data_IF_150843953272
#
_entry.id   IF_150843953272
#
_cell.length_a   1.000
_cell.length_b   1.000
_cell.length_c   1.000
_cell.angle_alpha   90.00
_cell.angle_beta   90.00
_cell.angle_gamma   90.00
#
_symmetry.space_group_name_H-M   'P 1'
#
loop_
_entity.id
_entity.type
_entity.pdbx_description
1 polymer ?
#
# COMPACT_ATOMS: atom_id res chain seq x y z
N UNK A 1 6.18 -25.57 -64.87
CA UNK A 1 5.74 -24.57 -64.36
C UNK A 1 4.76 -24.68 -64.44
N UNK A 2 5.05 -24.82 -62.35
CA UNK A 2 3.65 -24.35 -61.75
C UNK A 2 4.19 -23.59 -60.42
N UNK A 3 3.73 -21.82 -60.43
CA UNK A 3 3.71 -21.26 -59.75
C UNK A 3 3.35 -21.46 -58.04
N UNK A 4 4.21 -21.22 -57.52
CA UNK A 4 3.50 -21.16 -55.72
C UNK A 4 3.39 -19.72 -55.35
N UNK A 5 2.53 -19.45 -55.01
CA UNK A 5 2.50 -18.22 -54.30
C UNK A 5 2.17 -18.83 -53.02
N UNK A 6 2.79 -18.20 -51.76
CA UNK A 6 3.28 -18.34 -50.38
C UNK A 6 2.04 -17.26 -49.97
N UNK A 7 1.24 -18.25 -49.27
CA UNK A 7 -0.13 -17.74 -47.87
C UNK A 7 0.82 -16.85 -47.42
N UNK A 8 -0.38 -15.41 -47.47
CA UNK A 8 -0.35 -14.27 -46.86
C UNK A 8 -0.86 -14.98 -44.93
N UNK A 9 0.28 -14.75 -44.18
CA UNK A 9 0.13 -14.69 -42.70
C UNK A 9 -0.93 -13.58 -42.23
N UNK A 10 -2.20 -13.65 -41.91
CA UNK A 10 -2.70 -12.37 -41.49
C UNK A 10 -2.29 -12.51 -39.95
N UNK A 11 -1.09 -10.98 -39.70
CA UNK A 11 -1.13 -10.40 -38.51
C UNK A 11 -1.92 -10.23 -38.00
N UNK A 12 -2.35 -10.48 -36.70
CA UNK A 12 -3.69 -10.13 -35.84
C UNK A 12 -2.69 -8.75 -35.19
N UNK A 13 -3.09 -7.15 -35.39
CA UNK A 13 -2.98 -6.23 -34.71
C UNK A 13 -3.65 -6.31 -33.80
N UNK A 14 -2.74 -6.42 -32.08
CA UNK A 14 -3.17 -6.41 -30.93
C UNK A 14 -3.52 -4.49 -30.90
N UNK A 15 -5.09 -4.36 -31.60
CA UNK A 15 -5.64 -2.85 -31.43
C UNK A 15 -5.58 -2.55 -29.79
N UNK A 16 -4.57 -1.99 -29.40
CA UNK A 16 -4.72 -0.83 -27.48
C UNK A 16 -6.05 -0.34 -27.59
N UNK A 17 -7.29 -0.59 -27.42
CA UNK A 17 -8.31 0.81 -27.27
C UNK A 17 -7.32 1.79 -26.04
N UNK A 18 -7.82 2.86 -26.56
CA UNK A 18 -7.68 3.73 -25.40
C UNK A 18 -8.33 3.36 -24.42
N UNK A 19 -7.49 3.10 -23.22
CA UNK A 19 -8.44 2.95 -21.39
C UNK A 19 -8.88 4.11 -21.17
N UNK A 20 -9.81 4.43 -20.59
CA UNK A 20 -10.46 5.21 -20.29
C UNK A 20 -9.70 5.85 -18.82
N UNK A 21 -9.06 6.72 -18.49
CA UNK A 21 -8.34 6.72 -17.06
C UNK A 21 -9.29 6.79 -16.18
N UNK A 22 -10.71 7.11 -15.95
CA UNK A 22 -11.87 7.08 -14.89
C UNK A 22 -12.19 6.00 -14.78
N UNK A 23 -11.84 4.90 -15.45
CA UNK A 23 -12.23 3.62 -15.27
C UNK A 23 -11.18 3.55 -14.49
N UNK A 24 -10.31 3.49 -14.36
CA UNK A 24 -8.94 2.89 -13.60
C UNK A 24 -9.42 3.01 -11.97
N UNK A 25 -9.23 1.85 -11.16
CA UNK A 25 -9.53 1.50 -9.40
C UNK A 25 -8.05 2.05 -9.32
N UNK A 26 -7.52 3.20 -9.25
CA UNK A 26 -6.77 4.24 -8.58
C UNK A 26 -6.68 4.30 -7.20
N UNK A 27 -5.42 3.37 -6.45
CA UNK A 27 -5.34 3.92 -5.30
C UNK A 27 -4.43 4.64 -5.15
N UNK A 28 -4.46 5.75 -4.13
CA UNK A 28 -3.72 6.72 -3.55
C UNK A 28 -2.80 6.14 -2.36
N UNK A 29 -1.49 6.17 -2.84
CA UNK A 29 -0.50 5.20 -2.43
C UNK A 29 0.58 6.68 -1.86
N UNK A 30 1.17 6.08 -0.72
CA UNK A 30 2.07 7.34 -0.18
C UNK A 30 3.80 7.40 -0.46
N UNK A 31 4.31 8.01 -1.07
CA UNK A 31 5.84 8.00 -1.95
C UNK A 31 6.44 7.61 -1.32
N UNK A 32 6.50 7.83 0.16
CA UNK A 32 8.02 7.29 0.61
C UNK A 32 7.73 5.86 1.02
N UNK A 33 6.30 5.52 1.61
CA UNK A 33 6.08 3.67 1.51
C UNK A 33 6.39 3.16 0.46
N UNK A 34 5.69 3.56 -1.08
CA UNK A 34 6.37 3.35 -2.20
C UNK A 34 7.22 2.87 -2.41
N UNK A 35 8.49 4.04 -1.59
CA UNK A 35 10.20 3.91 -1.98
C UNK A 35 10.59 2.63 -0.98
N UNK A 36 10.19 2.52 0.15
CA UNK A 36 11.34 2.16 1.31
C UNK A 36 10.81 0.72 2.03
N UNK A 37 11.25 -0.54 2.32
CA UNK A 37 10.11 -1.27 2.25
C UNK A 37 8.92 -1.04 3.86
N UNK A 38 8.12 -1.83 3.93
CA UNK A 38 7.12 -1.96 5.52
C UNK A 38 6.88 -3.07 5.16
N UNK A 39 5.76 -4.08 4.51
CA UNK A 39 6.00 -5.57 4.24
C UNK A 39 7.28 -6.70 3.62
N UNK A 40 7.60 -7.61 3.67
CA UNK A 40 7.86 -8.98 3.70
C UNK A 40 7.06 -9.06 2.10
N UNK A 41 7.90 -9.43 1.35
CA UNK A 41 7.73 -9.96 -0.40
C UNK A 41 7.85 -11.42 -0.29
N UNK A 42 8.63 -12.20 1.22
CA UNK A 42 8.35 -13.87 0.97
C UNK A 42 7.94 -13.86 2.35
N UNK A 43 7.13 -15.35 1.83
CA UNK A 43 6.96 -16.18 3.52
C UNK A 43 8.13 -16.80 4.03
N UNK A 44 9.35 -17.06 3.18
CA UNK A 44 10.62 -17.62 3.80
C UNK A 44 10.86 -16.87 4.82
N UNK A 45 11.32 -17.50 6.08
CA UNK A 45 12.13 -16.95 6.93
C UNK A 45 11.04 -15.63 7.21
N UNK A 46 9.67 -15.25 7.29
CA UNK A 46 9.25 -14.44 7.68
C UNK A 46 8.71 -14.45 9.19
N UNK A 47 8.74 -15.63 9.70
CA UNK A 47 8.42 -16.00 11.08
C UNK A 47 9.45 -15.40 11.97
N UNK A 48 10.81 -15.42 11.69
CA UNK A 48 12.30 -15.25 12.54
C UNK A 48 12.56 -13.64 11.85
N UNK A 49 11.80 -13.48 11.03
CA UNK A 49 12.06 -11.86 10.71
C UNK A 49 11.86 -10.63 12.12
N UNK A 50 13.02 -9.89 12.66
CA UNK A 50 12.40 -8.84 13.43
C UNK A 50 12.48 -7.50 13.13
N UNK A 51 13.42 -7.33 12.16
CA UNK A 51 13.50 -6.31 11.34
C UNK A 51 14.35 -6.51 9.42
N UNK A 52 14.07 -5.24 9.01
CA UNK A 52 14.64 -4.96 7.74
C UNK A 52 15.13 -3.47 7.21
N UNK A 53 16.25 -3.62 7.40
CA UNK A 53 17.31 -2.26 7.18
C UNK A 53 17.56 -1.66 5.48
N UNK A 54 17.50 -0.70 5.31
CA UNK A 54 17.74 -0.11 3.91
C UNK A 54 18.98 0.94 4.26
N UNK A 55 19.92 0.82 4.13
CA UNK A 55 20.89 2.13 4.41
C UNK A 55 21.74 2.46 3.38
N UNK A 56 21.70 4.07 2.77
CA UNK A 56 22.38 4.45 1.97
C UNK A 56 23.39 5.70 2.10
N UNK A 57 23.91 5.94 1.06
CA UNK A 57 24.70 7.25 1.10
C UNK A 57 24.31 8.45 -0.45
N UNK A 58 23.37 9.03 -0.05
CA UNK A 58 22.66 10.31 -0.81
C UNK A 58 23.44 11.59 -0.90
N UNK A 59 23.62 12.03 -2.30
CA UNK A 59 23.97 13.61 -2.54
C UNK A 59 22.98 14.21 -2.16
N UNK A 60 22.75 15.62 -0.93
CA UNK A 60 21.87 16.49 -1.14
C UNK A 60 22.70 17.51 -0.59
N UNK A 61 22.27 18.68 -1.86
CA UNK A 61 23.02 20.30 -1.53
C UNK A 61 24.10 19.86 -1.77
N UNK A 62 24.60 19.10 -2.41
CA UNK A 62 26.65 18.91 -2.93
C UNK A 62 27.29 18.04 -1.49
N UNK A 63 26.43 17.86 -0.43
CA UNK A 63 27.11 16.99 0.69
C UNK A 63 26.34 15.53 0.44
N UNK A 64 27.22 14.66 0.83
CA UNK A 64 27.38 13.57 0.92
C UNK A 64 26.54 12.94 2.37
N UNK A 65 25.49 12.32 2.70
CA UNK A 65 24.65 12.38 3.52
C UNK A 65 24.33 10.47 3.70
N UNK A 66 24.41 10.13 4.84
CA UNK A 66 23.72 8.69 4.93
C UNK A 66 22.69 8.92 5.54
N UNK A 67 21.84 7.73 4.88
CA UNK A 67 20.62 7.51 5.31
C UNK A 67 20.01 6.14 5.60
N UNK A 68 19.16 5.79 6.85
CA UNK A 68 18.64 4.95 7.05
C UNK A 68 17.28 4.90 7.07
N UNK A 69 16.68 3.96 7.02
CA UNK A 69 15.34 3.52 7.43
C UNK A 69 14.99 2.15 7.70
N UNK A 70 14.66 2.25 8.83
CA UNK A 70 14.80 0.31 9.14
C UNK A 70 12.84 0.33 9.85
N UNK A 71 12.52 -0.95 9.20
CA UNK A 71 11.49 -1.20 10.09
C UNK A 71 11.76 -2.28 11.18
N UNK A 72 10.77 -2.35 12.24
CA UNK A 72 10.77 -3.58 13.23
C UNK A 72 9.88 -4.28 13.62
N UNK A 73 9.51 -5.64 13.91
CA UNK A 73 8.13 -5.94 13.88
C UNK A 73 8.52 -6.17 15.71
N UNK A 74 7.41 -6.18 15.85
CA UNK A 74 6.47 -6.61 17.77
C UNK A 74 7.23 -8.39 17.99
N UNK A 75 7.67 -8.32 18.58
CA UNK A 75 8.07 -10.02 19.00
C UNK A 75 6.77 -10.37 18.87
N UNK A 76 5.38 -10.08 19.54
CA UNK A 76 4.55 -10.86 19.73
C UNK A 76 3.72 -10.96 18.60
N UNK A 77 3.65 -9.98 18.13
CA UNK A 77 3.01 -9.89 16.63
C UNK A 77 2.99 -10.64 15.19
N UNK A 78 5.07 -10.35 15.06
CA UNK A 78 5.69 -10.82 14.25
C UNK A 78 5.79 -9.58 13.19
N UNK A 79 6.57 -10.07 11.78
CA UNK A 79 6.84 -8.76 10.80
C UNK A 79 5.47 -8.79 9.33
N UNK A 80 5.26 -7.87 9.16
CA UNK A 80 4.11 -7.45 7.83
C UNK A 80 4.51 -8.21 7.06
N UNK A 81 3.55 -8.91 6.61
CA UNK A 81 4.21 -9.75 5.10
C UNK A 81 3.19 -9.92 4.11
N UNK A 82 2.85 -10.33 3.13
CA UNK A 82 2.49 -10.23 2.06
C UNK A 82 0.65 -9.88 2.35
N UNK A 83 0.12 -11.00 3.23
CA UNK A 83 -1.45 -10.61 3.64
C UNK A 83 -1.37 -9.28 4.42
N UNK A 84 -0.69 -8.78 5.14
CA UNK A 84 -0.45 -7.30 5.92
C UNK A 84 -0.84 -6.65 4.35
N UNK A 85 -0.13 -6.76 3.86
CA UNK A 85 -0.02 -5.90 2.38
C UNK A 85 -1.56 -5.62 2.07
N UNK A 86 -1.99 -6.70 1.68
CA UNK A 86 -3.13 -6.69 0.70
C UNK A 86 -3.94 -5.98 1.73
N UNK A 87 -4.55 -6.02 3.20
CA UNK A 87 -4.92 -5.76 4.14
C UNK A 87 -4.17 -4.08 4.12
N UNK A 88 -3.61 -3.65 4.05
CA UNK A 88 -3.07 -1.95 3.66
C UNK A 88 -3.70 -1.79 2.57
N UNK A 89 -3.58 -2.48 1.64
CA UNK A 89 -4.18 -2.04 0.07
C UNK A 89 -5.75 -1.83 0.38
N UNK A 90 -6.74 -2.46 0.58
CA UNK A 90 -8.04 -2.03 1.23
C UNK A 90 -8.33 -0.93 2.44
N UNK A 91 -6.98 -0.50 3.06
CA UNK A 91 -7.61 0.27 3.80
C UNK A 91 -7.13 1.57 2.68
N UNK A 92 -5.79 1.88 1.93
CA UNK A 92 -5.59 2.55 1.25
C UNK A 92 -6.73 2.95 -0.35
N UNK A 93 -7.41 1.82 -0.19
CA UNK A 93 -8.53 2.68 -1.35
C UNK A 93 -9.71 3.05 -0.28
N UNK A 94 -10.35 2.91 1.11
CA UNK A 94 -10.77 3.45 1.69
C UNK A 94 -10.21 5.33 1.83
N UNK A 95 -9.11 5.06 2.24
CA UNK A 95 -8.30 6.57 2.41
C UNK A 95 -8.59 7.37 0.82
N UNK A 96 -8.35 6.49 -0.49
CA UNK A 96 -8.74 7.38 -1.18
C UNK A 96 -9.74 7.48 -1.76
N UNK A 97 -10.62 7.17 -1.22
CA UNK A 97 -12.08 7.26 -1.17
C UNK A 97 -13.12 8.25 -0.50
N UNK A 98 -12.13 8.55 0.54
CA UNK A 98 -11.92 9.71 1.70
C UNK A 98 -11.18 10.84 0.92
N UNK A 99 -10.00 11.07 0.55
CA UNK A 99 -9.71 12.13 -0.14
C UNK A 99 -10.27 12.15 -1.26
N UNK A 100 -10.72 11.54 -2.14
CA UNK A 100 -11.56 12.08 -2.93
C UNK A 100 -13.04 12.58 -2.95
N UNK A 101 -13.79 12.29 -1.55
CA UNK A 101 -15.25 12.96 -1.50
C UNK A 101 -15.04 13.95 -0.33
N UNK A 102 -14.27 14.19 0.52
CA UNK A 102 -13.80 14.71 1.52
C UNK A 102 -12.48 15.99 0.78
N UNK A 103 -11.51 15.48 0.24
CA UNK A 103 -10.58 16.26 -0.07
C UNK A 103 -9.73 16.43 1.12
N UNK A 104 -9.64 15.53 2.11
CA UNK A 104 -8.75 15.27 3.40
C UNK A 104 -9.43 13.89 4.04
N UNK A 105 -7.93 13.82 4.90
CA UNK A 105 -8.27 12.24 5.89
C UNK A 105 -8.15 13.19 6.87
N UNK A 106 -8.93 12.01 8.30
CA UNK A 106 -9.40 12.48 9.53
C UNK A 106 -9.27 11.46 10.14
N UNK A 107 -8.68 11.40 11.57
CA UNK A 107 -8.65 10.29 12.48
C UNK A 107 -9.85 10.48 13.25
N UNK A 108 -10.41 8.96 13.41
CA UNK A 108 -10.16 7.87 12.77
C UNK A 108 -10.90 7.66 11.70
N UNK A 109 -9.98 6.58 10.71
CA UNK A 109 -10.74 6.30 9.55
C UNK A 109 -11.30 5.07 9.79
N UNK A 110 -12.93 5.33 9.29
CA UNK A 110 -13.78 4.07 9.55
C UNK A 110 -13.37 3.04 8.38
N UNK A 111 -13.72 1.81 8.42
CA UNK A 111 -12.76 0.98 7.81
C UNK A 111 -14.18 0.00 7.17
N UNK A 112 -15.38 -0.43 8.09
CA UNK A 112 -16.59 -0.74 7.72
C UNK A 112 -16.48 -1.61 7.95
N UNK A 113 -17.03 -2.70 7.62
CA UNK A 113 -16.89 -4.32 8.13
C UNK A 113 -15.77 -5.69 8.00
N UNK A 114 -15.81 -5.98 8.68
CA UNK A 114 -14.53 -7.46 8.07
C UNK A 114 -14.79 -8.05 6.62
N UNK A 115 -16.25 -8.08 6.46
CA UNK A 115 -16.85 -8.63 5.09
C UNK A 115 -16.69 -7.69 3.72
N UNK A 116 -16.64 -6.55 3.88
CA UNK A 116 -16.61 -5.15 3.16
C UNK A 116 -14.55 -5.42 2.76
N UNK A 117 -14.20 -5.46 4.15
CA UNK A 117 -12.70 -5.38 3.60
C UNK A 117 -12.17 -7.04 3.31
N UNK A 118 -12.89 -8.16 3.71
CA UNK A 118 -12.20 -9.58 2.70
C UNK A 118 -12.93 -8.97 1.27
N UNK A 119 -14.00 -8.09 0.88
CA UNK A 119 -14.83 -7.66 -0.54
C UNK A 119 -12.81 -7.05 -1.58
N UNK A 120 -13.37 -6.03 -1.08
CA UNK A 120 -11.84 -5.09 -1.04
C UNK A 120 -10.61 -5.60 -1.48
N UNK A 121 -10.42 -6.73 -0.98
CA UNK A 121 -9.03 -7.55 -0.80
C UNK A 121 -9.06 -8.42 -2.43
N UNK A 122 -10.49 -8.90 -2.39
CA UNK A 122 -10.17 -9.91 -3.38
C UNK A 122 -10.28 -11.31 -3.31
N UNK A 123 -10.67 -11.31 -2.09
CA UNK A 123 -10.41 -12.87 -1.28
C UNK A 123 -11.25 -13.71 -1.78
N UNK A 124 -11.21 -14.64 -2.32
CA UNK A 124 -12.06 -16.09 -2.72
C UNK A 124 -12.78 -16.60 -1.34
N UNK A 125 -14.48 -16.58 -1.60
CA UNK A 125 -15.19 -17.29 -0.97
C UNK A 125 -14.98 -18.98 -0.96
N UNK A 126 -14.94 -19.86 0.47
CA UNK A 126 -14.66 -21.05 0.21
C UNK A 126 -15.91 -21.71 -1.20
N UNK A 127 -15.54 -22.43 -1.78
CA UNK A 127 -16.05 -23.38 -2.47
C UNK A 127 -17.93 -23.81 -1.56
N UNK A 128 -18.63 -23.68 -2.15
CA UNK A 128 -20.08 -23.69 -1.57
C UNK A 128 -20.60 -22.81 -0.62
N UNK A 129 -19.71 -21.88 0.00
CA UNK A 129 -20.00 -20.88 1.07
C UNK A 129 -20.49 -19.39 0.18
N UNK A 130 -21.94 -18.97 0.71
CA UNK A 130 -21.76 -17.77 -0.02
C UNK A 130 -21.06 -16.33 0.74
N UNK A 131 -20.47 -16.98 2.56
CA UNK A 131 -19.70 -15.63 3.43
C UNK A 131 -18.34 -15.95 3.31
N UNK A 132 -17.81 -15.20 3.64
CA UNK A 132 -16.37 -14.91 4.00
C UNK A 132 -16.66 -16.11 5.55
N UNK A 133 -15.70 -16.91 6.15
CA UNK A 133 -15.56 -17.51 7.57
C UNK A 133 -14.50 -16.51 8.57
N UNK A 134 -14.98 -16.90 9.65
CA UNK A 134 -14.28 -16.26 11.06
C UNK A 134 -12.94 -16.27 10.98
N UNK A 135 -11.91 -17.37 9.61
CA UNK A 135 -10.78 -17.54 9.71
C UNK A 135 -10.30 -15.99 9.37
N UNK A 136 -11.01 -15.40 8.08
CA UNK A 136 -10.65 -14.66 7.50
C UNK A 136 -10.57 -13.27 7.80
N UNK A 137 -11.49 -13.16 8.96
CA UNK A 137 -11.87 -11.91 9.71
C UNK A 137 -10.81 -12.26 10.59
N UNK A 138 -10.61 -13.20 11.65
CA UNK A 138 -9.21 -13.04 12.64
C UNK A 138 -7.71 -12.81 11.46
N UNK A 139 -7.69 -12.95 10.45
CA UNK A 139 -6.44 -12.89 9.81
C UNK A 139 -6.09 -11.07 9.63
N UNK A 140 -7.58 -10.92 9.40
CA UNK A 140 -7.90 -9.19 8.74
C UNK A 140 -7.50 -8.49 10.68
N UNK A 141 -7.81 -8.84 11.40
CA UNK A 141 -7.75 -8.40 12.78
C UNK A 141 -6.23 -8.06 13.27
N UNK A 142 -5.54 -9.52 13.08
CA UNK A 142 -4.08 -9.63 13.29
C UNK A 142 -3.54 -9.03 12.37
N UNK A 143 -3.78 -8.82 10.96
CA UNK A 143 -2.84 -7.93 10.05
C UNK A 143 -2.86 -6.34 10.41
N UNK A 144 -4.20 -5.78 10.95
CA UNK A 144 -4.28 -4.62 11.11
C UNK A 144 -3.21 -4.52 12.44
N UNK A 145 -3.90 -5.19 13.74
CA UNK A 145 -3.20 -5.30 14.82
C UNK A 145 -1.12 -5.36 14.28
N UNK A 146 -1.18 -6.40 13.62
CA UNK A 146 0.67 -6.18 12.91
C UNK A 146 1.48 -4.71 12.21
N UNK A 147 0.47 -4.05 11.91
CA UNK A 147 0.77 -3.50 11.23
C UNK A 147 0.75 -1.98 12.37
N UNK A 148 -0.04 -1.64 13.12
CA UNK A 148 0.08 -0.99 14.14
C UNK A 148 0.92 -1.04 15.19
N UNK A 149 1.47 -2.25 15.17
CA UNK A 149 2.39 -2.57 16.37
C UNK A 149 3.94 -2.54 15.74
N UNK A 150 4.46 -2.25 14.01
CA UNK A 150 5.02 -2.30 13.93
C UNK A 150 6.08 -0.67 13.25
N UNK A 151 6.98 -0.31 14.24
CA UNK A 151 7.59 0.28 14.15
C UNK A 151 8.50 0.77 12.98
N UNK A 152 8.62 2.01 12.36
CA UNK A 152 9.58 2.82 11.34
C UNK A 152 10.65 3.35 11.88
N UNK A 153 11.67 3.13 12.35
CA UNK A 153 12.80 4.27 12.32
C UNK A 153 13.47 4.97 10.85
N UNK A 154 13.21 5.93 10.87
CA UNK A 154 13.57 7.06 9.92
C UNK A 154 15.07 8.03 10.17
N UNK A 155 16.01 7.52 9.38
CA UNK A 155 16.98 9.16 9.32
C UNK A 155 17.29 9.57 8.33
N UNK A 156 16.81 10.55 7.48
CA UNK A 156 16.84 11.32 6.60
C UNK A 156 16.23 10.58 5.55
N UNK A 157 15.46 9.74 5.81
CA UNK A 157 14.64 9.05 4.44
C UNK A 157 13.33 9.38 4.40
N UNK A 158 12.18 9.64 5.37
CA UNK A 158 11.35 10.07 5.01
C UNK A 158 11.42 11.15 4.58
N UNK A 159 10.38 11.94 3.60
CA UNK A 159 10.44 13.33 3.15
C UNK A 159 8.77 13.67 3.43
N UNK A 160 8.56 15.02 4.34
CA UNK A 160 7.51 15.17 4.97
C UNK A 160 7.46 16.32 4.03
N UNK A 161 6.44 16.05 2.60
CA UNK A 161 6.13 17.27 2.11
C UNK A 161 5.67 18.89 2.23
N UNK A 162 4.68 18.51 3.40
CA UNK A 162 4.16 20.06 3.94
C UNK A 162 5.13 20.69 4.37
N UNK A 163 6.04 19.85 5.56
CA UNK A 163 7.24 20.94 6.03
C UNK A 163 8.47 20.61 5.34
N UNK A 164 8.42 20.49 4.11
CA UNK A 164 9.99 20.38 2.97
C UNK A 164 10.95 20.08 4.11
N UNK A 165 11.06 18.78 4.26
CA UNK A 165 12.00 18.93 5.61
C UNK A 165 12.13 17.00 5.25
N UNK A 166 13.46 16.55 5.61
CA UNK A 166 13.28 15.27 5.66
C UNK A 166 12.94 14.63 7.91
N UNK A 167 12.81 13.62 7.66
CA UNK A 167 12.10 13.01 9.23
C UNK A 167 13.77 12.23 9.39
N UNK A 168 13.85 12.41 10.91
CA UNK A 168 14.50 11.67 11.68
C UNK A 168 13.94 11.46 12.83
N UNK A 169 12.68 10.07 13.27
CA UNK A 169 12.39 9.82 14.40
C UNK A 169 11.97 8.58 14.42
N UNK A 170 11.18 8.10 15.33
CA UNK A 170 10.67 6.83 15.03
C UNK A 170 8.88 7.11 15.11
N UNK A 171 8.16 6.02 14.34
CA UNK A 171 6.76 6.18 13.68
C UNK A 171 6.18 5.44 13.86
N UNK A 172 4.79 5.32 13.67
CA UNK A 172 4.12 3.90 12.83
C UNK A 172 2.99 4.39 11.66
N UNK A 173 2.54 3.31 11.06
CA UNK A 173 1.38 3.68 10.37
C UNK A 173 0.60 3.69 10.53
N UNK A 174 -0.03 3.50 11.73
CA UNK A 174 -1.43 3.14 12.27
C UNK A 174 -1.21 3.16 14.23
N UNK A 175 -1.13 4.25 14.59
CA UNK A 175 -1.37 4.55 16.19
C UNK A 175 -2.26 3.51 17.15
N UNK A 176 -3.75 3.42 16.29
CA UNK A 176 -4.67 2.64 16.94
C UNK A 176 -5.31 1.90 15.94
N UNK A 177 -6.00 0.91 16.40
CA UNK A 177 -6.64 -0.30 15.51
C UNK A 177 -8.05 -0.54 16.82
N UNK A 178 -9.30 0.33 16.55
CA UNK A 178 -10.74 0.10 17.34
C UNK A 178 -11.51 -1.11 16.29
N UNK A 179 -11.64 -2.38 16.86
CA UNK A 179 -12.95 -2.98 16.39
C UNK A 179 -14.17 -2.58 16.64
N UNK A 180 -15.14 -2.92 15.90
CA UNK A 180 -16.72 -2.95 16.45
C UNK A 180 -16.70 -3.54 17.43
N UNK A 181 -17.70 -2.64 18.60
CA UNK A 181 -18.06 -2.48 19.95
C UNK A 181 -17.41 -2.09 20.91
N UNK A 182 -16.06 -2.21 20.55
CA UNK A 182 -15.16 -0.97 21.43
C UNK A 182 -15.25 0.19 21.44
N UNK A 183 -14.54 0.62 22.50
CA UNK A 183 -14.43 2.23 22.66
C UNK A 183 -13.05 2.83 21.91
N UNK A 184 -13.69 4.55 21.55
CA UNK A 184 -13.10 5.30 20.67
C UNK A 184 -12.10 5.88 21.62
N UNK A 185 -11.66 6.58 21.22
CA UNK A 185 -10.87 8.01 22.11
C UNK A 185 -11.14 8.87 22.77
N UNK A 186 -12.81 9.38 22.44
CA UNK A 186 -13.60 10.21 22.36
C UNK A 186 -14.55 9.61 23.45
N UNK A 187 -14.22 8.30 24.06
CA UNK A 187 -15.66 7.43 24.93
C UNK A 187 -16.82 6.73 24.03
N UNK A 188 -16.69 6.80 22.88
CA UNK A 188 -18.08 6.43 21.86
C UNK A 188 -17.65 5.08 22.19
N UNK A 189 -18.59 4.38 21.57
CA UNK A 189 -18.48 2.61 21.00
C UNK A 189 -18.56 3.07 19.36
N UNK A 190 -17.31 2.38 18.93
CA UNK A 190 -17.06 2.17 17.78
C UNK A 190 -18.52 1.27 17.40
N UNK A 191 -19.07 2.02 16.26
CA UNK A 191 -20.01 1.13 15.33
C UNK A 191 -19.47 0.60 14.15
N UNK A 192 -18.28 0.82 13.46
CA UNK A 192 -17.36 -0.13 12.77
C UNK A 192 -16.45 -0.18 13.18
N UNK A 193 -15.59 -0.63 12.34
CA UNK A 193 -13.55 -0.55 12.68
C UNK A 193 -13.07 0.32 12.09
N UNK A 194 -12.15 0.67 13.24
CA UNK A 194 -11.65 1.94 12.76
C UNK A 194 -9.59 1.74 12.95
N UNK A 195 -9.13 2.86 12.09
CA UNK A 195 -7.65 2.70 12.67
C UNK A 195 -7.20 4.37 12.86
N UNK A 196 -6.67 4.84 13.31
CA UNK A 196 -6.09 5.62 13.73
C UNK A 196 -4.76 5.70 12.97
N UNK A 197 -4.19 6.62 11.72
CA UNK A 197 -3.30 6.73 11.39
C UNK A 197 -2.64 7.78 12.43
N UNK A 198 -1.06 7.06 11.92
CA UNK A 198 -0.09 8.72 13.03
C UNK A 198 -0.05 9.86 12.14
N UNK A 199 0.45 10.64 12.68
CA UNK A 199 0.26 12.17 12.62
C UNK A 199 1.50 12.57 11.19
N UNK A 200 2.36 11.69 11.23
CA UNK A 200 3.11 11.68 9.73
C UNK A 200 2.27 10.68 8.68
N UNK A 201 1.93 9.91 9.10
CA UNK A 201 1.08 9.26 8.22
C UNK A 201 -0.19 10.02 7.10
N UNK A 202 -0.50 10.92 8.26
CA UNK A 202 -1.86 11.24 8.36
C UNK A 202 -1.43 12.54 7.63
N UNK A 203 -0.24 13.36 7.72
CA UNK A 203 0.15 14.82 7.21
C UNK A 203 0.55 14.79 5.79
N UNK A 204 1.10 13.33 5.60
CA UNK A 204 1.92 12.95 4.09
C UNK A 204 0.66 12.88 3.05
N UNK A 205 -0.53 12.26 3.43
CA UNK A 205 -1.67 11.81 2.42
C UNK A 205 -2.36 13.33 2.44
N UNK A 206 -2.87 14.22 3.81
CA UNK A 206 -3.36 16.06 3.10
C UNK A 206 -2.59 16.72 2.22
N UNK A 207 -1.12 16.64 2.63
CA UNK A 207 0.06 16.91 1.80
C UNK A 207 -0.20 16.82 0.38
N UNK A 208 -0.69 15.72 0.25
CA UNK A 208 -0.84 15.32 -1.02
C UNK A 208 0.66 14.96 -1.78
N UNK A 209 1.39 13.88 -0.86
CA UNK A 209 2.79 12.99 -1.23
C UNK A 209 2.16 11.75 -1.12
N UNK A 210 1.26 11.81 -2.38
CA UNK A 210 0.80 10.13 -2.55
C UNK A 210 0.61 9.94 -4.17
N UNK A 211 1.12 9.09 -4.86
CA UNK A 211 1.13 8.47 -5.98
C UNK A 211 -0.10 7.98 -6.62
N UNK A 212 -1.11 7.94 -7.34
CA UNK A 212 -2.01 6.92 -8.12
C UNK A 212 -1.51 6.08 -8.60
N UNK A 213 -1.23 4.55 -8.34
CA UNK A 213 -0.97 3.76 -8.55
C UNK A 213 -2.45 2.81 -9.00
N UNK A 214 -2.39 1.85 -10.13
CA UNK A 214 -3.41 1.09 -11.10
C UNK A 214 -3.27 0.30 -10.39
N UNK A 215 -4.74 -0.54 -9.38
CA UNK A 215 -5.14 -1.59 -8.58
C UNK A 215 -5.29 -3.30 -8.97
N UNK A 216 -6.08 -2.92 -10.27
CA UNK A 216 -5.97 -3.72 -10.79
C UNK A 216 -5.31 -4.40 -11.86
N UNK A 217 -4.53 -3.60 -12.29
CA UNK A 217 -2.90 -4.36 -13.10
C UNK A 217 -2.12 -4.83 -12.05
N UNK A 218 -1.66 -3.55 -10.76
CA UNK A 218 -1.08 -3.85 -9.55
C UNK A 218 -1.05 -5.89 -9.01
N UNK A 219 -2.47 -6.17 -9.17
CA UNK A 219 -3.15 -7.34 -8.49
C UNK A 219 -2.68 -8.29 -10.06
N UNK A 220 -2.84 -8.12 -11.17
CA UNK A 220 -2.72 -9.08 -12.01
C UNK A 220 -1.27 -9.63 -12.21
N UNK A 221 -0.47 -8.96 -11.90
CA UNK A 221 1.22 -9.09 -11.72
C UNK A 221 1.50 -10.50 -10.59
N UNK A 222 1.83 -11.96 -11.37
CA UNK A 222 2.02 -13.03 -10.97
C UNK A 222 2.85 -12.88 -10.05
N UNK A 223 4.09 -12.30 -10.10
CA UNK A 223 4.97 -12.43 -8.80
C UNK A 223 5.24 -10.95 -7.56
N UNK A 224 5.39 -11.16 -6.54
CA UNK A 224 5.23 -10.52 -5.68
C UNK A 224 6.56 -9.16 -5.77
N UNK A 225 7.69 -9.83 -6.60
CA UNK A 225 8.22 -9.36 -6.53
C UNK A 225 7.95 -8.05 -7.86
N UNK A 226 7.63 -8.48 -8.86
CA UNK A 226 7.31 -7.52 -10.30
C UNK A 226 5.97 -6.56 -9.10
N UNK A 227 5.26 -6.90 -8.46
CA UNK A 227 3.97 -6.01 -8.05
C UNK A 227 4.65 -4.40 -7.07
N UNK A 228 6.22 -5.63 -6.50
CA UNK A 228 7.02 -4.42 -5.74
C UNK A 228 7.54 -3.45 -6.32
N UNK A 229 8.21 -3.77 -7.49
CA UNK A 229 8.84 -3.24 -8.39
C UNK A 229 7.96 -2.37 -9.46
N UNK A 230 6.93 -2.36 -9.55
CA UNK A 230 5.73 -1.72 -10.24
C UNK A 230 5.91 -0.46 -9.17
N UNK A 231 5.73 -0.72 -8.05
CA UNK A 231 5.49 0.73 -7.12
C UNK A 231 6.55 1.10 -7.27
N UNK A 232 8.16 0.65 -6.69
CA UNK A 232 9.19 1.88 -6.70
C UNK A 232 9.38 2.13 -8.23
N UNK A 233 9.22 1.58 -9.38
CA UNK A 233 9.40 2.03 -10.75
C UNK A 233 8.19 2.74 -11.01
N UNK A 234 7.44 2.89 -10.22
CA UNK A 234 6.25 3.94 -10.84
C UNK A 234 6.23 5.49 -10.43
N UNK A 235 7.41 5.52 -8.81
CA UNK A 235 7.61 6.70 -8.46
C UNK A 235 8.64 7.15 -9.06
N UNK A 236 9.47 6.67 -9.22
CA UNK A 236 10.40 6.93 -10.57
C UNK A 236 10.83 7.28 -11.80
N UNK A 237 9.66 6.89 -12.41
CA UNK A 237 9.07 7.52 -13.94
C UNK A 237 8.01 7.71 -14.12
N UNK A 238 7.68 8.39 -13.03
CA UNK A 238 6.25 9.21 -12.78
C UNK A 238 6.15 10.47 -13.68
N UNK A 239 7.38 11.25 -13.55
CA UNK A 239 7.76 12.50 -14.36
C UNK A 239 8.01 12.05 -15.81
N UNK A 240 8.06 11.23 -16.21
CA UNK A 240 8.51 11.01 -17.54
C UNK A 240 7.71 10.94 -18.88
N UNK A 241 6.29 10.53 -18.31
CA UNK A 241 4.69 10.67 -19.23
C UNK A 241 4.30 11.93 -19.57
N UNK A 242 4.89 12.79 -18.79
CA UNK A 242 5.00 14.82 -19.17
C UNK A 242 5.74 15.19 -20.10
N UNK A 243 6.47 14.62 -20.82
CA UNK A 243 7.80 14.98 -21.29
C UNK A 243 7.53 14.29 -23.10
N UNK A 244 6.24 14.00 -23.70
CA UNK A 244 5.71 14.33 -24.78
C UNK A 244 5.41 15.21 -25.08
N UNK A 245 5.72 16.02 -25.98
CA UNK A 245 5.36 17.23 -26.60
C UNK A 245 4.81 17.17 -27.92
#
# INVERSE_FOLDING_TARGET
>A
MAHQTPDEEKTQGHTTEPIDLAELDFIRSEVNLLLFPFFALTTKGLRNRLRTEFRAVVERNGERVEILWNVAANPEYGYPGLFDRQVHRAVEQIITEELRNKGRVENPVALGSLYSLCERMGLEKRPGHQEYGGREYRAIKRALERIATTAIKSEGTFYHKGERRWVSQVFHLYDAVVFQGKRLRDGTVADTNYVYLSDLYLESLNALYVKPLDYQYQRSLRSHIASRLYEILGVKFYGVRERRN
#
